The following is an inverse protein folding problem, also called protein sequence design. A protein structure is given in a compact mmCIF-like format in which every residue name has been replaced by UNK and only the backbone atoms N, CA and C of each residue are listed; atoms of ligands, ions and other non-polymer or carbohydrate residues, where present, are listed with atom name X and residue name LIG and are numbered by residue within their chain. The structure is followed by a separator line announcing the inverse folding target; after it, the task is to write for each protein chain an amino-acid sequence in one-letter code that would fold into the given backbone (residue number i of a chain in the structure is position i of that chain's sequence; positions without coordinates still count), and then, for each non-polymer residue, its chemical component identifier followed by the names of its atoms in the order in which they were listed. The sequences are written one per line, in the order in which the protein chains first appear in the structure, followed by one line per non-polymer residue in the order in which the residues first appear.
data_IF_310759626881
#
_entry.id   IF_310759626881
#
_cell.length_a   1.000
_cell.length_b   1.000
_cell.length_c   1.000
_cell.angle_alpha   90.00
_cell.angle_beta   90.00
_cell.angle_gamma   90.00
#
_symmetry.space_group_name_H-M   'P 1'
#
loop_
_entity.id
_entity.type
_entity.pdbx_description
1 polymer ?
#
# COMPACT_ATOMS: atom_id res chain seq x y z
N UNK A 1 24.10 -20.09 -0.88
CA UNK A 1 24.52 -19.16 0.08
C UNK A 1 23.90 -17.87 0.41
N UNK A 2 22.30 -18.29 0.86
CA UNK A 2 21.15 -17.59 0.89
C UNK A 2 21.51 -16.36 1.95
N UNK A 3 21.80 -15.27 1.64
CA UNK A 3 21.99 -14.43 2.46
C UNK A 3 20.72 -13.26 2.77
N UNK A 4 20.31 -14.10 4.15
CA UNK A 4 19.22 -13.53 4.96
C UNK A 4 19.52 -12.35 4.81
N UNK A 5 19.26 -11.43 4.26
CA UNK A 5 18.30 -9.89 4.82
C UNK A 5 17.60 -9.70 6.10
N UNK A 6 18.38 -9.82 7.22
CA UNK A 6 17.69 -9.50 8.65
C UNK A 6 16.55 -8.18 8.47
N UNK A 7 15.33 -8.85 8.16
CA UNK A 7 14.61 -7.68 8.55
C UNK A 7 14.65 -6.68 9.66
N UNK A 8 14.70 -5.36 9.03
CA UNK A 8 15.61 -4.79 10.43
C UNK A 8 14.10 -3.84 11.01
N UNK A 9 12.80 -4.31 10.81
CA UNK A 9 11.63 -4.00 11.34
C UNK A 9 11.09 -4.75 12.58
N UNK A 10 10.94 -4.18 13.55
CA UNK A 10 10.46 -5.04 14.58
C UNK A 10 9.34 -4.60 14.88
N UNK A 11 8.32 -5.75 15.61
CA UNK A 11 6.78 -5.37 16.30
C UNK A 11 6.87 -4.57 17.05
N UNK A 12 5.56 -3.70 17.37
CA UNK A 12 5.48 -2.39 18.07
C UNK A 12 5.51 -3.15 19.40
N UNK A 13 6.26 -2.73 20.84
CA UNK A 13 5.87 -2.57 21.55
C UNK A 13 4.36 -2.19 22.01
N UNK A 14 3.43 -2.74 22.54
CA UNK A 14 2.40 -2.65 22.68
C UNK A 14 1.86 -2.54 24.34
N UNK A 15 0.98 -1.19 24.55
CA UNK A 15 0.75 -1.09 25.68
C UNK A 15 -0.19 -2.09 26.99
N UNK A 16 -0.94 -2.51 26.05
CA UNK A 16 -2.37 -3.32 25.98
C UNK A 16 -1.99 -4.45 25.66
N UNK A 17 -1.33 -5.72 25.78
CA UNK A 17 -0.72 -7.05 25.44
C UNK A 17 -2.20 -7.94 24.54
N UNK A 18 -3.48 -7.32 24.93
CA UNK A 18 -4.93 -8.05 24.50
C UNK A 18 -5.02 -7.82 23.30
N UNK A 19 -4.80 -6.55 22.83
CA UNK A 19 -4.59 -5.70 21.82
C UNK A 19 -3.67 -6.44 20.34
N UNK A 20 -3.04 -6.76 20.62
CA UNK A 20 -1.61 -7.72 20.15
C UNK A 20 -2.42 -9.15 19.96
N UNK A 21 -2.43 -10.08 21.12
CA UNK A 21 -3.19 -10.99 21.06
C UNK A 21 -4.50 -11.20 20.55
N UNK A 22 -5.41 -10.06 20.60
CA UNK A 22 -6.81 -10.87 19.48
C UNK A 22 -6.23 -10.18 17.94
N UNK A 23 -5.24 -9.48 17.47
CA UNK A 23 -5.12 -9.24 16.12
C UNK A 23 -4.18 -10.53 15.68
N UNK A 24 -3.63 -11.21 16.51
CA UNK A 24 -2.57 -12.23 16.31
C UNK A 24 -3.75 -13.57 16.04
N UNK A 25 -5.19 -13.57 16.68
CA UNK A 25 -5.74 -14.79 16.98
C UNK A 25 -6.70 -14.40 15.46
N UNK A 26 -6.50 -15.65 14.72
CA UNK A 26 -7.57 -15.80 14.04
C UNK A 26 -9.01 -16.92 14.04
N UNK A 27 -9.74 -16.54 13.66
CA UNK A 27 -11.32 -17.69 14.25
C UNK A 27 -11.17 -18.36 14.56
N UNK A 28 -10.11 -19.30 13.56
CA UNK A 28 -10.25 -20.98 13.67
C UNK A 28 -10.07 -21.19 15.43
N UNK A 29 -8.44 -20.73 15.57
CA UNK A 29 -8.39 -20.64 16.45
C UNK A 29 -9.29 -20.39 17.86
N UNK A 30 -9.86 -19.40 17.67
CA UNK A 30 -10.98 -19.07 18.60
C UNK A 30 -12.01 -20.17 18.65
N UNK A 31 -12.81 -20.51 17.43
CA UNK A 31 -14.02 -21.53 17.81
C UNK A 31 -13.29 -22.99 18.43
N UNK A 32 -12.23 -23.27 18.06
CA UNK A 32 -11.77 -24.37 19.15
C UNK A 32 -11.16 -23.70 20.46
N UNK A 33 -10.99 -22.57 21.07
CA UNK A 33 -10.72 -22.36 22.07
C UNK A 33 -11.51 -20.72 22.79
N UNK A 34 -12.59 -20.78 22.91
CA UNK A 34 -13.83 -20.09 23.04
C UNK A 34 -13.24 -18.90 24.47
N UNK A 35 -12.92 -19.24 25.11
CA UNK A 35 -11.70 -18.62 26.30
C UNK A 35 -10.95 -17.64 26.09
N UNK A 36 -10.34 -17.88 25.17
CA UNK A 36 -9.25 -17.20 24.86
C UNK A 36 -9.23 -15.50 24.55
N UNK A 37 -10.68 -15.09 24.39
CA UNK A 37 -11.09 -13.86 24.09
C UNK A 37 -11.00 -13.20 22.50
N UNK A 38 -11.17 -12.21 21.88
CA UNK A 38 -12.00 -12.02 20.33
C UNK A 38 -10.79 -12.67 19.76
N UNK A 39 -11.23 -12.34 18.47
CA UNK A 39 -10.42 -13.05 17.13
C UNK A 39 -10.18 -11.64 16.41
N UNK A 40 -9.50 -11.52 15.24
CA UNK A 40 -8.60 -10.33 14.83
C UNK A 40 -9.81 -9.97 13.47
N UNK A 41 -11.06 -10.62 13.09
CA UNK A 41 -12.10 -9.51 12.46
C UNK A 41 -12.33 -8.29 12.24
N UNK A 42 -12.54 -8.17 13.66
CA UNK A 42 -12.93 -6.64 13.89
C UNK A 42 -11.74 -5.63 13.59
N UNK A 43 -10.52 -5.95 14.61
CA UNK A 43 -9.31 -5.51 13.92
C UNK A 43 -9.12 -5.44 12.82
N UNK A 44 -9.00 -6.61 11.54
CA UNK A 44 -9.17 -6.33 10.38
C UNK A 44 -9.72 -5.26 9.23
N UNK A 45 -10.90 -5.44 9.87
CA UNK A 45 -11.64 -4.71 9.10
C UNK A 45 -11.54 -2.78 9.36
N UNK A 46 -11.07 -2.71 10.70
CA UNK A 46 -10.90 -1.43 10.64
C UNK A 46 -9.16 -1.36 10.63
N UNK A 47 -8.39 -1.93 10.57
CA UNK A 47 -7.28 -2.45 10.01
C UNK A 47 -7.23 -2.02 8.54
N UNK A 48 -7.56 -2.42 7.35
CA UNK A 48 -7.49 -2.47 6.26
C UNK A 48 -7.97 -1.05 5.53
N UNK A 49 -9.08 0.09 6.34
CA UNK A 49 -9.34 1.38 5.90
C UNK A 49 -7.83 2.16 6.92
N UNK A 50 -7.47 1.54 7.65
CA UNK A 50 -6.40 2.68 8.07
C UNK A 50 -4.99 2.34 7.78
N UNK A 51 -4.97 1.37 7.28
CA UNK A 51 -3.44 0.67 5.61
C UNK A 51 -3.84 1.49 4.58
N UNK A 52 -5.11 1.29 3.96
CA UNK A 52 -5.27 2.10 2.68
C UNK A 52 -5.32 3.43 2.65
N UNK A 53 -5.77 3.97 4.07
CA UNK A 53 -5.17 6.13 4.04
C UNK A 53 -3.47 5.84 4.37
N UNK A 54 -3.34 5.26 5.24
CA UNK A 54 -2.04 5.78 5.80
C UNK A 54 -1.12 5.23 3.97
N UNK A 55 -1.38 4.57 3.24
CA UNK A 55 -0.65 4.46 2.25
C UNK A 55 -1.05 5.22 0.84
N UNK A 56 -2.30 5.46 0.49
CA UNK A 56 -2.46 6.73 0.04
C UNK A 56 -1.73 7.81 0.19
N UNK A 57 -1.87 8.55 2.03
CA UNK A 57 -1.02 9.58 2.62
C UNK A 57 0.29 9.52 1.89
N UNK A 58 0.80 8.32 2.35
CA UNK A 58 2.56 8.34 1.99
C UNK A 58 2.64 8.78 0.30
N UNK A 59 1.92 7.99 -0.59
CA UNK A 59 2.12 8.57 -1.64
C UNK A 59 1.50 9.64 -2.01
N UNK A 60 0.80 10.20 -1.54
CA UNK A 60 0.27 11.93 -1.80
C UNK A 60 1.40 12.81 -1.69
N UNK A 61 2.14 12.67 -0.42
CA UNK A 61 3.46 13.79 0.73
C UNK A 61 4.67 13.43 -0.94
N UNK A 62 4.88 11.97 -0.82
CA UNK A 62 5.92 11.67 -1.77
C UNK A 62 5.99 11.83 -3.04
N UNK A 63 4.70 11.44 -3.86
CA UNK A 63 4.91 11.69 -5.36
C UNK A 63 4.14 13.19 -6.07
N UNK A 64 4.35 14.74 -5.34
CA UNK A 64 3.44 16.00 -5.56
C UNK A 64 3.09 15.84 -7.05
N UNK A 65 4.48 14.99 -7.89
CA UNK A 65 3.80 15.57 -9.78
C UNK A 65 2.68 14.26 -10.33
N UNK A 66 2.59 13.34 -9.30
CA UNK A 66 1.89 12.26 -9.98
C UNK A 66 0.52 11.90 -10.01
N UNK A 67 -0.11 11.81 -11.38
CA UNK A 67 -1.90 11.92 -11.23
C UNK A 67 -2.16 10.50 -10.49
N UNK A 68 -3.75 10.89 -10.25
CA UNK A 68 -4.94 10.16 -9.80
C UNK A 68 -4.69 8.66 -10.40
N UNK A 69 -4.50 8.46 -11.42
CA UNK A 69 -4.20 6.98 -11.82
C UNK A 69 -3.14 6.58 -11.62
N UNK A 70 -1.91 7.70 -11.33
CA UNK A 70 -0.57 6.86 -10.98
C UNK A 70 -0.48 6.85 -9.72
N UNK A 71 -1.35 7.23 -8.56
CA UNK A 71 -1.17 7.21 -7.28
C UNK A 71 -1.96 5.52 -6.97
N UNK A 72 -2.93 5.65 -7.42
CA UNK A 72 -4.37 4.73 -7.67
C UNK A 72 -3.23 3.14 -7.86
N UNK A 73 -2.80 2.87 -9.03
CA UNK A 73 -2.12 2.36 -9.21
C UNK A 73 -1.19 1.77 -7.99
N UNK A 74 0.35 2.54 -7.61
CA UNK A 74 1.29 1.96 -7.10
C UNK A 74 0.33 1.72 -5.61
N UNK A 75 -0.85 2.35 -5.33
CA UNK A 75 -2.00 2.04 -4.01
C UNK A 75 -1.89 0.67 -3.90
N UNK A 76 -2.94 0.36 -5.11
CA UNK A 76 -3.22 -1.44 -5.29
C UNK A 76 -2.31 -2.32 -5.31
N UNK A 77 -0.67 -1.82 -5.62
CA UNK A 77 0.43 -2.94 -5.64
C UNK A 77 0.99 -2.70 -4.09
N UNK A 78 0.35 -2.00 -2.99
CA UNK A 78 1.70 -1.47 -1.66
C UNK A 78 0.00 -2.23 -1.06
N UNK A 79 -0.94 -2.46 -1.42
CA UNK A 79 -2.56 -2.96 -0.43
C UNK A 79 -2.93 -4.27 -0.87
N UNK A 80 -2.29 -5.05 -1.83
CA UNK A 80 -2.55 -5.91 -1.82
C UNK A 80 -2.09 -7.55 -1.28
N UNK A 81 -2.89 -7.94 -1.07
CA UNK A 81 -2.96 -9.63 -0.57
C UNK A 81 -1.42 -9.70 0.10
N UNK A 82 -0.99 -10.37 -1.37
CA UNK A 82 0.50 -10.68 -1.60
C UNK A 82 1.28 -9.75 -0.97
N UNK A 83 1.38 -8.58 -1.14
CA UNK A 83 2.22 -7.28 -0.42
C UNK A 83 2.33 -7.02 0.95
N UNK A 84 0.65 -7.68 1.62
CA UNK A 84 0.38 -7.30 2.44
C UNK A 84 1.27 -8.24 3.76
N UNK A 85 0.85 -9.94 2.74
CA UNK A 85 1.47 -10.84 3.58
C UNK A 85 3.20 -10.92 3.45
N UNK A 86 4.04 -10.01 2.45
CA UNK A 86 5.07 -10.08 2.92
C UNK A 86 5.58 -8.57 4.00
N UNK A 87 4.33 -8.11 4.33
CA UNK A 87 4.92 -6.94 5.45
C UNK A 87 4.93 -7.55 6.64
N UNK A 88 3.45 -8.98 6.64
CA UNK A 88 3.43 -9.71 7.79
C UNK A 88 4.83 -10.43 8.29
N UNK A 89 5.13 -11.35 7.01
CA UNK A 89 6.22 -11.54 7.42
C UNK A 89 7.75 -11.41 8.07
N UNK A 90 7.65 -9.92 7.20
CA UNK A 90 8.87 -9.29 7.72
C UNK A 90 8.86 -8.72 9.18
N UNK A 91 7.54 -8.42 9.99
CA UNK A 91 7.76 -8.30 11.39
C UNK A 91 7.45 -9.54 12.08
N UNK A 92 7.62 -11.22 11.47
CA UNK A 92 7.32 -12.12 12.02
C UNK A 92 6.23 -12.67 12.40
N UNK A 93 5.11 -11.88 11.88
CA UNK A 93 3.53 -12.32 12.51
C UNK A 93 3.40 -13.83 12.27
N UNK A 94 4.02 -14.28 11.30
CA UNK A 94 3.57 -15.76 10.84
C UNK A 94 4.19 -16.69 11.98
N UNK A 95 5.06 -16.45 12.71
CA UNK A 95 5.37 -16.87 14.18
C UNK A 95 4.75 -17.03 15.24
N UNK A 96 3.86 -15.71 15.28
CA UNK A 96 2.84 -15.56 16.41
C UNK A 96 1.32 -15.73 16.25
N UNK A 97 0.94 -15.93 14.91
CA UNK A 97 -0.71 -15.56 14.66
C UNK A 97 -0.92 -17.01 15.35
N UNK A 98 -2.29 -17.31 16.48
CA UNK A 98 -2.90 -18.23 16.86
C UNK A 98 -4.06 -18.64 15.29
N UNK A 99 -3.82 -20.13 15.20
CA UNK A 99 -4.41 -20.74 14.02
C UNK A 99 -4.70 -22.65 14.72
N UNK A 100 -6.08 -23.12 14.67
CA UNK A 100 -6.87 -23.87 14.68
C UNK A 100 -6.39 -24.90 14.31
N UNK A 101 -6.36 -26.08 15.00
CA UNK A 101 -5.47 -27.44 13.78
C UNK A 101 -5.88 -27.56 12.65
N UNK A 102 -6.72 -27.13 12.85
CA UNK A 102 -7.85 -27.99 10.99
C UNK A 102 -6.86 -26.61 10.13
N UNK A 103 -6.41 -25.68 10.59
CA UNK A 103 -6.02 -24.55 9.81
C UNK A 103 -4.70 -24.61 9.51
N UNK A 104 -4.05 -25.01 10.69
CA UNK A 104 -2.76 -25.33 10.79
C UNK A 104 -2.31 -26.49 9.52
N UNK A 105 -3.15 -26.96 9.51
CA UNK A 105 -3.13 -28.52 8.73
C UNK A 105 -2.91 -28.12 7.62
N UNK A 106 -4.42 -27.44 7.17
CA UNK A 106 -4.67 -27.08 5.79
C UNK A 106 -3.38 -25.88 5.05
N UNK A 107 -2.13 -25.56 6.05
CA UNK A 107 -1.12 -24.45 5.61
C UNK A 107 -1.49 -23.30 6.13
N UNK A 108 -2.80 -22.61 7.10
CA UNK A 108 -2.74 -21.87 7.26
C UNK A 108 -1.51 -20.35 7.77
N UNK A 109 -0.65 -21.08 8.79
CA UNK A 109 0.56 -20.40 8.31
C UNK A 109 1.42 -19.24 7.32
N UNK A 110 1.27 -20.18 6.38
CA UNK A 110 2.12 -19.48 5.21
C UNK A 110 0.82 -19.10 4.40
N UNK A 111 -0.72 -19.07 4.76
CA UNK A 111 -1.58 -18.54 3.57
C UNK A 111 -1.59 -17.11 3.29
N UNK A 112 -1.71 -16.37 1.90
CA UNK A 112 -1.09 -14.91 2.07
C UNK A 112 -2.48 -14.57 2.28
N UNK A 113 -3.37 -15.31 2.43
CA UNK A 113 -4.98 -14.60 3.21
C UNK A 113 -4.73 -14.45 4.55
N UNK A 114 -4.41 -15.63 5.41
CA UNK A 114 -4.20 -15.32 6.77
C UNK A 114 -2.90 -14.55 7.06
N UNK A 115 -2.26 -14.19 6.53
CA UNK A 115 -0.97 -13.12 7.11
C UNK A 115 -1.58 -11.86 6.45
N UNK A 116 -2.25 -11.27 5.40
CA UNK A 116 -2.61 -10.63 5.05
C UNK A 116 -3.77 -9.95 5.57
N UNK A 117 -4.53 -10.48 6.68
CA UNK A 117 -6.03 -10.36 7.77
C UNK A 117 -5.26 -9.93 8.66
N UNK A 118 -4.33 -10.88 9.51
CA UNK A 118 -3.39 -10.31 10.43
C UNK A 118 -2.59 -8.81 10.20
N UNK A 119 -2.16 -8.91 9.01
CA UNK A 119 -1.39 -7.54 9.09
C UNK A 119 -2.26 -6.38 9.07
N UNK A 120 -3.44 -6.27 8.59
CA UNK A 120 -4.86 -5.63 8.86
C UNK A 120 -5.16 -5.67 10.37
N UNK A 121 -5.64 -6.91 10.73
CA UNK A 121 -5.58 -6.98 12.33
C UNK A 121 -4.43 -6.09 13.51
N UNK A 122 -3.06 -6.29 12.77
CA UNK A 122 -2.28 -5.52 13.91
C UNK A 122 -2.13 -4.71 13.48
N UNK A 123 -2.06 -3.72 12.23
CA UNK A 123 -2.32 -2.16 12.15
C UNK A 123 -3.30 -1.27 12.70
N UNK A 124 -4.79 -2.28 13.05
CA UNK A 124 -5.88 -1.97 13.57
C UNK A 124 -5.39 -2.01 15.46
N UNK A 125 -5.00 -2.99 16.02
CA UNK A 125 -4.27 -2.85 17.50
C UNK A 125 -3.30 -2.12 17.97
N UNK A 126 -2.24 -1.63 16.41
CA UNK A 126 -0.91 -0.45 16.76
C UNK A 126 -2.25 0.84 16.71
N UNK A 127 -2.82 0.98 16.00
CA UNK A 127 -4.10 2.26 16.24
C UNK A 127 -4.44 2.33 17.21
N UNK A 128 -5.14 1.49 17.67
CA UNK A 128 -5.90 1.61 19.11
C UNK A 128 -5.05 1.60 20.15
N UNK A 129 -3.90 1.14 20.11
CA UNK A 129 -2.80 0.83 21.34
C UNK A 129 -1.96 2.24 21.67
N UNK A 130 -1.71 3.18 20.23
CA UNK A 130 -1.81 4.13 19.91
C UNK A 130 -2.58 5.69 20.60
N UNK A 131 -3.82 5.19 21.02
CA UNK A 131 -4.80 5.65 21.46
C UNK A 131 -5.16 6.45 19.81
N UNK A 132 -5.67 5.74 19.22
CA UNK A 132 -6.25 6.37 17.97
C UNK A 132 -5.39 7.39 17.08
N UNK A 133 -4.23 7.35 17.15
CA UNK A 133 -3.33 8.41 16.93
C UNK A 133 -2.66 7.89 15.15
N UNK A 134 -2.88 8.40 14.33
CA UNK A 134 -2.98 7.82 12.55
C UNK A 134 -1.08 8.16 12.33
N UNK A 135 -0.48 9.40 12.98
CA UNK A 135 0.78 9.65 13.32
C UNK A 135 1.74 8.56 13.85
N UNK A 136 1.43 8.01 14.66
CA UNK A 136 2.13 6.69 15.22
C UNK A 136 1.83 5.76 14.47
N UNK A 137 0.68 5.50 13.52
CA UNK A 137 0.60 4.39 12.60
C UNK A 137 1.37 4.76 11.59
N UNK A 138 1.40 6.11 11.10
CA UNK A 138 2.33 6.02 10.16
C UNK A 138 3.67 5.96 9.90
N UNK A 139 4.57 6.33 11.24
CA UNK A 139 5.73 6.61 11.63
C UNK A 139 5.99 4.77 11.92
N UNK A 140 5.15 3.67 11.91
CA UNK A 140 5.50 2.62 12.05
C UNK A 140 5.07 1.92 10.84
N UNK A 141 4.37 2.45 9.99
CA UNK A 141 4.14 1.47 8.48
C UNK A 141 5.68 2.34 7.64
N UNK A 142 5.96 3.82 8.06
CA UNK A 142 6.96 3.79 7.18
C UNK A 142 8.24 3.44 6.62
N UNK A 143 8.82 2.50 7.55
CA UNK A 143 10.09 1.48 7.28
C UNK A 143 9.74 0.50 6.41
N UNK A 144 8.04 0.09 6.68
CA UNK A 144 7.92 -1.18 5.00
C UNK A 144 7.56 -0.55 3.66
N UNK A 145 6.88 0.84 4.20
CA UNK A 145 6.31 1.55 3.17
C UNK A 145 7.42 2.11 1.87
N UNK A 146 8.60 2.94 2.58
CA UNK A 146 9.53 3.16 1.70
C UNK A 146 10.42 2.31 0.95
N UNK A 147 11.26 1.40 1.93
CA UNK A 147 11.46 0.41 0.48
C UNK A 147 10.48 -0.45 -0.11
N UNK A 148 9.45 -0.48 -0.47
CA UNK A 148 8.58 -1.21 -0.81
C UNK A 148 7.95 -0.13 -2.37
N UNK A 149 8.06 1.13 -1.67
CA UNK A 149 7.89 1.90 -2.90
C UNK A 149 9.44 1.97 -3.51
N UNK A 150 10.11 2.30 -2.94
CA UNK A 150 11.24 2.61 -3.52
C UNK A 150 11.64 1.46 -4.55
N UNK A 151 11.60 -0.14 -4.52
CA UNK A 151 11.24 -1.09 -5.50
C UNK A 151 10.46 -1.15 -6.41
N UNK A 152 8.88 -0.25 -6.28
CA UNK A 152 8.40 -0.25 -7.49
C UNK A 152 8.62 0.66 -8.39
N UNK A 153 9.35 1.91 -7.87
CA UNK A 153 9.98 3.27 -8.60
C UNK A 153 10.95 3.21 -9.18
N UNK A 154 12.19 2.39 -8.57
CA UNK A 154 13.57 2.53 -8.44
C UNK A 154 14.00 0.99 -9.69
N UNK A 155 13.05 0.06 -9.93
CA UNK A 155 13.46 -1.00 -10.90
C UNK A 155 14.63 -0.76 -12.05
N UNK A 156 15.61 -1.52 -12.43
CA UNK A 156 16.44 -0.90 -13.41
C UNK A 156 15.76 -0.55 -14.70
N UNK A 157 16.37 -0.11 -16.23
CA UNK A 157 15.76 -0.05 -17.34
C UNK A 157 15.44 -1.67 -18.03
N UNK A 158 15.90 -2.42 -17.61
CA UNK A 158 15.95 -3.66 -18.02
C UNK A 158 14.87 -4.82 -17.15
N UNK A 159 13.98 -3.53 -15.99
CA UNK A 159 13.16 -4.79 -15.45
C UNK A 159 12.09 -4.46 -16.16
N UNK A 160 11.40 -5.59 -16.48
CA UNK A 160 10.11 -5.81 -17.29
C UNK A 160 8.59 -5.94 -16.50
N UNK A 161 8.44 -4.78 -15.24
CA UNK A 161 7.57 -4.34 -14.36
C UNK A 161 6.27 -3.91 -15.60
N UNK A 162 5.52 -4.54 -15.59
CA UNK A 162 4.29 -4.31 -16.27
C UNK A 162 3.70 -3.03 -15.36
N UNK A 163 4.04 -2.57 -14.94
CA UNK A 163 3.93 -1.54 -14.02
C UNK A 163 4.65 -0.01 -14.01
N UNK A 164 5.98 -0.34 -14.45
CA UNK A 164 6.51 0.84 -15.02
C UNK A 164 6.13 1.24 -16.17
N UNK A 165 5.63 0.16 -16.90
CA UNK A 165 5.23 0.00 -18.76
C UNK A 165 3.86 0.90 -18.39
N UNK A 166 3.10 0.51 -17.39
CA UNK A 166 2.34 1.18 -17.21
C UNK A 166 2.28 2.56 -17.02
N UNK A 167 3.15 3.31 -15.79
CA UNK A 167 3.12 4.38 -15.44
C UNK A 167 3.42 5.52 -16.54
N UNK A 168 4.79 5.17 -17.10
CA UNK A 168 5.62 5.47 -18.31
C UNK A 168 4.73 5.92 -19.64
N UNK A 169 3.78 4.69 -19.94
CA UNK A 169 2.47 5.37 -20.81
C UNK A 169 1.65 6.16 -20.37
N UNK A 170 1.19 6.36 -19.22
CA UNK A 170 0.84 7.14 -19.17
C UNK A 170 1.13 8.73 -19.23
N UNK A 171 2.40 8.32 -18.59
CA UNK A 171 2.87 9.95 -19.01
C UNK A 171 3.69 10.79 -20.53
N UNK A 172 3.72 9.58 -21.28
CA UNK A 172 4.09 9.35 -22.84
C UNK A 172 2.70 9.78 -23.49
N UNK A 173 1.63 9.34 -23.33
CA UNK A 173 0.22 9.78 -23.98
C UNK A 173 0.21 11.32 -23.21
N UNK A 174 0.32 11.15 -22.24
CA UNK A 174 0.29 13.15 -21.62
C UNK A 174 0.95 13.91 -22.79
N UNK A 175 2.43 13.67 -22.63
CA UNK A 175 3.52 14.15 -23.51
C UNK A 175 3.11 14.48 -25.20
N UNK A 176 2.38 13.39 -25.36
CA UNK A 176 1.96 13.28 -26.71
C UNK A 176 1.20 14.23 -27.30
N UNK A 177 -0.15 14.43 -26.32
CA UNK A 177 -1.31 15.19 -26.54
C UNK A 177 -1.14 16.73 -26.55
N UNK A 178 -0.06 16.78 -25.32
CA UNK A 178 0.44 17.87 -25.07
C UNK A 178 1.06 19.01 -26.09
N UNK A 179 2.01 17.80 -26.98
CA UNK A 179 2.56 18.04 -28.22
C UNK A 179 1.65 18.01 -29.19
N UNK A 180 0.81 17.79 -29.39
CA UNK A 180 -0.39 17.60 -30.43
C UNK A 180 -1.03 19.05 -30.37
N UNK A 181 -1.12 18.90 -28.95
CA UNK A 181 -1.99 20.49 -28.48
C UNK A 181 -1.10 21.88 -29.21
N UNK A 182 -0.21 21.62 -28.66
CA UNK A 182 0.99 22.75 -29.13
C UNK A 182 1.17 22.87 -30.32
N UNK A 183 0.89 21.96 -30.96
CA UNK A 183 1.09 21.99 -32.80
C UNK A 183 0.25 22.46 -33.37
N UNK A 184 -1.10 22.51 -32.71
CA UNK A 184 -2.65 22.67 -33.21
C UNK A 184 -2.20 23.98 -32.91
N UNK A 185 -1.90 24.46 -32.03
CA UNK A 185 -2.11 26.02 -31.47
C UNK A 185 -0.93 27.01 -32.40
N UNK A 186 0.55 26.17 -32.24
CA UNK A 186 1.22 27.26 -33.59
C UNK A 186 0.64 26.70 -35.23
N UNK A 187 0.08 26.14 -35.38
CA UNK A 187 -0.27 25.97 -36.79
C UNK A 187 -1.45 26.74 -36.93
N UNK A 188 -2.85 27.20 -36.07
CA UNK A 188 -3.94 28.20 -36.01
C UNK A 188 -3.56 29.18 -35.78
N UNK A 189 -1.90 29.65 -34.97
CA UNK A 189 -1.54 31.10 -35.24
C UNK A 189 -0.74 31.27 -36.92
N UNK A 190 -0.83 30.22 -37.83
CA UNK A 190 -0.32 30.49 -38.66
C UNK A 190 -1.06 30.68 -39.68
N UNK A 191 -1.99 30.48 -39.54
CA UNK A 191 -3.77 30.73 -40.48
C UNK A 191 -4.07 32.23 -40.89
N UNK A 192 -4.05 32.71 -40.00
CA UNK A 192 -4.59 34.41 -39.89
C UNK A 192 -3.51 35.78 -40.20
N UNK A 193 -2.63 35.78 -41.64
CA UNK A 193 -1.92 36.66 -41.85
C UNK A 193 -3.13 37.52 -43.05
N UNK A 194 -3.59 38.61 -42.28
CA UNK A 194 -4.10 39.66 -43.41
C UNK A 194 -5.85 39.75 -43.42
N UNK A 195 -6.34 40.22 -41.97
CA UNK A 195 -7.60 41.46 -42.26
C UNK A 195 -8.21 41.41 -40.68
N UNK A 196 -7.42 42.16 -40.03
CA UNK A 196 -7.95 43.18 -38.59
C UNK A 196 -7.59 44.54 -38.72
N UNK A 197 -7.72 45.23 -39.65
CA UNK A 197 -7.72 46.73 -39.87
C UNK A 197 -8.67 47.20 -40.82
N UNK A 198 -9.47 47.44 -40.33
CA UNK A 198 -10.41 48.38 -40.77
C UNK A 198 -12.05 48.32 -40.05
N UNK A 199 -12.38 49.18 -39.21
CA UNK A 199 -13.78 50.17 -39.10
C UNK A 199 -13.85 50.19 -37.79
N UNK A 200 -13.44 52.13 -37.64
CA UNK A 200 -13.47 52.71 -36.82
C UNK A 200 -13.78 54.12 -37.54
N UNK A 201 -14.82 54.96 -38.24
CA UNK A 201 -15.15 55.64 -38.47
C UNK A 201 -16.76 56.01 -38.28
#
# INVERSE_FOLDING_TARGET
MSTKRKSMVHQRNFRDDKLRLEALTHKSYHYENPSTGPHNERLEFLGDSIVSFVVANYLHGRFPNFKEGQLTLLRANLVCKKKLAQFALQLGLDKDIRLGVGALRDGGRGSEKVLEDAFEAYIGAVFLDAGSSMSEVQKFMEPLLAPAVDELTHCSPNSTSVLKQKLFQQDNSNIQLQMLIADQILNSDLQDPINKLQTWS
#
